data_IF_580728310320
#
_entry.id   IF_580728310320
#
_cell.length_a   1.000
_cell.length_b   1.000
_cell.length_c   1.000
_cell.angle_alpha   90.00
_cell.angle_beta   90.00
_cell.angle_gamma   90.00
#
_symmetry.space_group_name_H-M   'P 1'
#
loop_
_entity.id
_entity.type
_entity.pdbx_description
1 polymer ?
#
# COMPACT_ATOMS: atom_id res chain seq x y z
N UNK A 1 35.41 -27.44 -6.80
CA UNK A 1 34.36 -28.09 -5.69
C UNK A 1 35.15 -28.76 -5.36
N UNK A 2 35.03 -29.96 -5.84
CA UNK A 2 35.63 -31.47 -4.94
C UNK A 2 37.36 -31.24 -4.80
N UNK A 3 37.75 -30.93 -5.67
CA UNK A 3 38.90 -30.56 -5.50
C UNK A 3 39.60 -28.79 -4.89
N UNK A 4 38.58 -28.64 -4.32
CA UNK A 4 38.65 -27.79 -2.97
C UNK A 4 38.59 -28.00 -1.42
N UNK A 5 38.01 -29.19 -1.32
CA UNK A 5 37.79 -29.75 -0.40
C UNK A 5 38.60 -30.96 -0.05
N UNK A 6 39.83 -31.47 -1.19
CA UNK A 6 40.06 -32.43 -0.69
C UNK A 6 39.53 -33.88 -0.81
N UNK A 7 38.71 -33.80 -1.14
CA UNK A 7 37.80 -35.69 -1.02
C UNK A 7 37.77 -36.06 -2.12
N UNK A 8 37.99 -37.40 -2.40
CA UNK A 8 38.10 -38.43 -3.62
C UNK A 8 36.45 -39.25 -4.13
N UNK A 9 36.41 -39.33 -4.98
CA UNK A 9 34.81 -39.85 -5.72
C UNK A 9 34.18 -40.80 -4.66
N UNK A 10 35.49 -41.93 -4.17
CA UNK A 10 34.84 -42.86 -3.77
C UNK A 10 35.10 -42.18 -1.63
N UNK A 11 34.62 -41.08 -1.40
CA UNK A 11 34.50 -40.74 0.02
C UNK A 11 33.30 -40.31 -0.09
N UNK A 12 32.79 -40.11 -0.98
CA UNK A 12 31.35 -39.50 -1.12
C UNK A 12 30.22 -39.70 -0.68
N UNK A 13 29.61 -39.91 0.50
CA UNK A 13 27.91 -40.05 0.93
C UNK A 13 27.09 -40.04 -0.62
N UNK A 14 26.84 -41.23 -0.66
CA UNK A 14 25.74 -41.38 -1.93
C UNK A 14 24.43 -40.72 -1.71
N UNK A 15 24.33 -40.18 -2.90
CA UNK A 15 22.89 -39.38 -3.43
C UNK A 15 21.98 -40.11 -2.57
N UNK A 16 21.49 -40.86 -2.41
CA UNK A 16 20.43 -41.31 -1.65
C UNK A 16 20.77 -40.92 -0.19
N UNK A 17 22.16 -41.36 0.48
CA UNK A 17 22.20 -40.97 1.66
C UNK A 17 22.50 -39.46 2.07
N UNK A 18 22.97 -38.51 1.73
CA UNK A 18 22.79 -37.19 1.25
C UNK A 18 21.28 -37.07 1.75
N UNK A 19 20.77 -37.30 0.43
CA UNK A 19 19.04 -37.34 0.02
C UNK A 19 18.45 -37.75 1.32
N UNK A 20 18.73 -38.67 2.39
CA UNK A 20 18.13 -39.34 3.15
C UNK A 20 18.36 -38.28 4.58
N UNK A 21 19.82 -37.26 4.59
CA UNK A 21 19.85 -36.40 6.26
C UNK A 21 19.34 -35.11 5.95
N UNK A 22 19.18 -34.87 4.31
CA UNK A 22 18.07 -33.48 3.92
C UNK A 22 16.81 -33.76 4.17
N UNK A 23 16.00 -34.58 4.10
CA UNK A 23 14.84 -35.49 4.20
C UNK A 23 14.56 -35.40 5.68
N UNK A 24 15.24 -36.01 6.61
CA UNK A 24 15.65 -36.20 7.71
C UNK A 24 15.57 -34.26 8.34
N UNK A 25 16.71 -33.61 8.16
CA UNK A 25 16.69 -32.30 8.78
C UNK A 25 15.44 -31.89 8.31
N UNK A 26 14.78 -31.71 6.90
CA UNK A 26 13.77 -30.77 6.95
C UNK A 26 12.63 -30.85 7.46
N UNK A 27 12.24 -32.44 7.61
CA UNK A 27 11.25 -32.89 8.50
C UNK A 27 11.58 -32.31 9.86
N UNK A 28 12.75 -32.23 10.82
CA UNK A 28 12.43 -32.42 11.62
C UNK A 28 12.68 -30.98 12.64
N UNK A 29 13.87 -29.87 11.46
CA UNK A 29 14.09 -28.67 12.40
C UNK A 29 13.12 -27.98 11.46
N UNK A 30 13.68 -27.55 9.92
CA UNK A 30 12.70 -27.40 8.42
C UNK A 30 11.29 -27.47 8.84
N UNK A 31 10.58 -27.99 9.39
CA UNK A 31 8.70 -28.22 9.95
C UNK A 31 8.30 -28.81 8.72
N UNK A 32 9.23 -29.35 7.58
CA UNK A 32 8.46 -30.07 6.42
C UNK A 32 7.94 -31.33 6.42
N UNK A 33 7.06 -31.31 6.97
CA UNK A 33 5.76 -32.41 6.71
C UNK A 33 4.41 -32.05 7.47
N UNK A 34 3.58 -32.76 7.02
CA UNK A 34 2.00 -32.46 6.80
C UNK A 34 1.42 -33.42 7.58
N UNK A 35 2.08 -34.60 8.31
CA UNK A 35 1.46 -34.78 9.25
C UNK A 35 0.69 -34.15 10.62
N UNK A 36 -0.53 -34.78 10.31
CA UNK A 36 -1.93 -33.95 11.13
C UNK A 36 -1.19 -33.57 12.52
N UNK A 37 -0.78 -35.06 13.14
CA UNK A 37 -0.48 -34.89 14.43
C UNK A 37 0.91 -33.99 14.78
N UNK A 38 1.99 -34.29 14.21
CA UNK A 38 2.88 -33.13 14.14
C UNK A 38 2.42 -31.86 13.73
N UNK A 39 1.64 -31.08 12.99
CA UNK A 39 1.48 -30.52 12.79
C UNK A 39 0.32 -29.50 13.77
N UNK A 40 -0.59 -30.18 13.89
CA UNK A 40 -1.43 -29.82 15.17
C UNK A 40 -0.39 -29.85 16.97
N UNK A 41 0.57 -30.74 16.88
CA UNK A 41 1.55 -30.62 17.67
C UNK A 41 2.08 -29.06 17.98
N UNK A 42 2.81 -28.86 17.02
CA UNK A 42 3.58 -27.86 16.51
C UNK A 42 2.76 -26.39 16.21
N UNK A 43 1.39 -26.03 16.10
CA UNK A 43 0.63 -24.82 16.23
C UNK A 43 0.09 -24.97 17.61
N UNK A 44 -0.17 -26.10 18.11
CA UNK A 44 -0.46 -25.96 19.90
C UNK A 44 0.69 -25.58 20.79
N UNK A 45 2.33 -26.19 20.46
CA UNK A 45 2.85 -25.73 21.15
C UNK A 45 3.20 -23.97 21.20
N UNK A 46 2.92 -24.05 20.50
CA UNK A 46 2.65 -22.00 19.92
C UNK A 46 1.49 -21.26 20.42
N UNK A 47 0.35 -22.34 21.21
CA UNK A 47 -0.75 -21.55 21.30
C UNK A 47 -0.70 -19.90 22.23
N UNK A 48 -1.85 -19.28 22.39
CA UNK A 48 -1.47 -18.00 23.06
C UNK A 48 -2.00 -18.53 24.88
N UNK A 49 -1.14 -18.05 25.53
CA UNK A 49 -1.59 -18.49 26.74
C UNK A 49 -1.21 -17.00 27.33
N UNK A 50 -0.76 -15.97 27.05
CA UNK A 50 -0.70 -14.25 27.43
C UNK A 50 0.56 -13.81 28.00
N UNK A 51 1.65 -14.77 28.11
CA UNK A 51 2.96 -15.06 28.59
C UNK A 51 3.77 -14.63 27.59
N UNK A 52 3.76 -14.45 26.43
CA UNK A 52 4.61 -14.66 25.57
C UNK A 52 5.61 -13.01 25.23
N UNK A 53 6.69 -13.56 24.54
CA UNK A 53 7.39 -11.99 24.38
C UNK A 53 6.77 -10.85 23.52
N UNK A 54 7.25 -9.66 23.62
CA UNK A 54 5.87 -8.98 22.63
C UNK A 54 6.27 -9.02 21.30
N UNK A 55 7.47 -9.13 20.88
CA UNK A 55 7.50 -9.58 19.00
C UNK A 55 7.80 -10.89 19.09
N UNK A 56 6.74 -12.17 20.18
CA UNK A 56 6.97 -13.13 19.72
C UNK A 56 5.31 -13.98 19.14
N UNK A 57 5.65 -14.45 17.77
CA UNK A 57 4.69 -14.93 17.52
C UNK A 57 3.74 -16.28 17.72
N UNK A 58 2.52 -16.15 18.07
CA UNK A 58 1.82 -16.82 18.54
C UNK A 58 0.66 -17.85 17.78
N UNK A 59 -0.19 -18.80 18.31
CA UNK A 59 -1.35 -19.14 17.07
C UNK A 59 -2.34 -19.04 17.89
N UNK A 60 -3.22 -19.34 17.41
CA UNK A 60 -4.99 -19.31 17.98
C UNK A 60 -6.15 -20.02 17.11
N UNK A 61 -7.37 -20.18 17.58
CA UNK A 61 -8.15 -20.48 16.84
C UNK A 61 -9.81 -20.32 17.81
N UNK A 62 -10.83 -20.79 16.90
CA UNK A 62 -12.05 -20.10 17.50
C UNK A 62 -12.53 -21.71 18.29
N UNK A 63 -12.51 -22.72 18.23
CA UNK A 63 -13.08 -23.86 18.74
C UNK A 63 -12.36 -24.31 19.54
N UNK A 64 -12.24 -25.06 20.85
CA UNK A 64 -11.43 -25.19 22.34
C UNK A 64 -11.99 -26.73 22.10
N UNK A 65 -11.45 -27.69 22.63
CA UNK A 65 -11.87 -29.29 23.56
C UNK A 65 -12.06 -29.13 24.98
N UNK A 66 -12.45 -29.78 25.87
CA UNK A 66 -12.70 -29.95 26.98
C UNK A 66 -11.21 -30.08 27.43
N UNK A 67 -10.25 -30.47 26.89
CA UNK A 67 -8.49 -30.27 27.58
C UNK A 67 -7.96 -28.88 27.67
N UNK A 68 -8.93 -28.19 27.53
CA UNK A 68 -8.34 -26.95 26.93
C UNK A 68 -7.55 -26.32 26.11
N UNK A 69 -7.37 -27.08 24.81
CA UNK A 69 -6.96 -26.84 23.67
C UNK A 69 -7.75 -26.78 22.32
N UNK A 70 -7.20 -25.52 21.73
CA UNK A 70 -7.68 -25.00 20.30
C UNK A 70 -8.15 -26.72 19.51
N UNK A 71 -8.73 -26.66 18.86
CA UNK A 71 -8.90 -27.10 17.49
C UNK A 71 -8.62 -26.50 16.20
N UNK A 72 -7.49 -27.03 15.68
CA UNK A 72 -6.80 -27.03 14.73
C UNK A 72 -7.86 -27.56 13.26
N UNK A 73 -8.57 -28.82 13.45
CA UNK A 73 -9.20 -29.33 12.42
C UNK A 73 -7.90 -30.53 11.92
N UNK A 74 -8.53 -31.68 11.07
CA UNK A 74 -7.82 -32.87 10.29
C UNK A 74 -7.79 -31.86 8.48
N UNK A 75 -8.58 -30.81 8.29
CA UNK A 75 -8.81 -30.45 6.28
C UNK A 75 -9.77 -31.02 5.79
N UNK A 76 -10.70 -31.92 6.65
CA UNK A 76 -12.00 -32.67 5.81
C UNK A 76 -13.14 -31.43 6.23
N UNK A 77 -14.00 -31.75 5.46
CA UNK A 77 -15.24 -31.27 5.55
C UNK A 77 -16.23 -30.92 6.42
N UNK A 78 -15.88 -32.09 7.38
CA UNK A 78 -16.40 -32.38 8.78
C UNK A 78 -15.72 -31.61 9.96
N UNK A 79 -14.30 -31.92 9.68
CA UNK A 79 -13.45 -31.27 10.69
C UNK A 79 -12.24 -30.39 9.91
N UNK A 80 -12.67 -28.84 9.59
CA UNK A 80 -12.18 -27.89 8.66
C UNK A 80 -10.87 -27.57 9.74
N UNK A 81 -9.72 -27.33 8.65
CA UNK A 81 -8.71 -26.93 9.15
C UNK A 81 -8.89 -25.55 9.48
N UNK A 82 -8.33 -24.77 10.56
CA UNK A 82 -8.33 -23.61 10.61
C UNK A 82 -7.85 -23.37 12.03
N UNK A 83 -6.97 -21.90 11.46
CA UNK A 83 -5.46 -21.76 12.81
C UNK A 83 -5.37 -19.86 12.48
N UNK A 84 -5.14 -19.17 13.02
CA UNK A 84 -4.38 -18.12 13.52
C UNK A 84 -3.32 -17.85 13.85
N UNK A 85 -2.08 -16.44 13.31
CA UNK A 85 -0.83 -16.57 13.62
C UNK A 85 -0.71 -14.70 13.99
N UNK A 86 -0.06 -14.25 14.62
CA UNK A 86 -0.01 -12.85 15.01
C UNK A 86 1.10 -12.66 16.07
N UNK A 87 1.36 -11.37 16.72
CA UNK A 87 2.00 -11.05 17.60
C UNK A 87 1.17 -9.87 18.33
N UNK A 88 1.94 -9.44 19.22
CA UNK A 88 1.20 -8.20 20.81
C UNK A 88 1.03 -7.21 19.93
N UNK A 89 2.38 -6.82 19.39
CA UNK A 89 2.72 -5.54 18.35
C UNK A 89 1.87 -5.31 17.21
N UNK A 90 1.62 -6.41 16.42
CA UNK A 90 0.57 -6.29 15.06
C UNK A 90 -1.26 -6.32 15.73
N UNK A 91 -1.60 -6.85 16.79
CA UNK A 91 -3.35 -6.45 16.96
C UNK A 91 -3.09 -5.02 17.32
N UNK A 92 -2.21 -4.54 17.94
CA UNK A 92 -2.01 -3.00 18.74
C UNK A 92 -2.04 -2.09 18.03
N UNK A 93 -2.08 -2.69 16.37
CA UNK A 93 -1.78 -0.89 15.17
C UNK A 93 -3.35 -0.57 14.96
N UNK A 94 -4.24 -2.09 15.37
CA UNK A 94 -5.92 -1.58 15.55
C UNK A 94 -6.33 -0.92 16.56
N UNK A 95 -5.27 -0.77 18.00
CA UNK A 95 -6.11 0.39 18.90
C UNK A 95 -6.30 2.03 19.01
N UNK A 96 -7.17 2.08 18.07
CA UNK A 96 -7.26 3.09 17.53
C UNK A 96 -8.96 3.08 17.19
N UNK A 97 -9.56 4.72 16.90
CA UNK A 97 -10.79 5.24 16.10
C UNK A 97 -10.53 4.23 14.90
N UNK A 98 -11.94 3.26 14.88
CA UNK A 98 -12.37 2.48 13.60
C UNK A 98 -12.72 3.45 12.47
N UNK A 99 -12.77 4.68 12.46
CA UNK A 99 -13.21 5.79 11.55
C UNK A 99 -11.65 6.12 10.52
N UNK A 100 -10.85 5.23 11.66
CA UNK A 100 -9.23 6.42 10.72
C UNK A 100 -8.82 4.95 10.24
N UNK A 101 -9.16 4.14 9.90
CA UNK A 101 -8.71 2.61 8.79
C UNK A 101 -9.69 1.79 8.19
N UNK A 102 -9.34 1.20 7.09
CA UNK A 102 -10.14 0.78 6.41
C UNK A 102 -9.61 -0.85 7.10
N UNK A 103 -10.32 -2.07 7.54
CA UNK A 103 -9.46 -3.36 7.90
C UNK A 103 -9.92 -4.45 6.52
N UNK A 104 -8.92 -4.91 6.27
CA UNK A 104 -8.49 -5.35 5.11
C UNK A 104 -8.49 -7.14 5.28
N UNK A 105 -9.07 -7.82 4.53
CA UNK A 105 -8.98 -9.16 4.11
C UNK A 105 -8.61 -9.74 2.17
N UNK A 106 -7.26 -10.32 2.02
CA UNK A 106 -7.32 -10.83 0.93
C UNK A 106 -7.02 -12.11 0.96
N UNK A 107 -7.28 -12.84 0.17
CA UNK A 107 -7.32 -14.58 -0.13
C UNK A 107 -5.80 -14.80 -0.81
N UNK A 108 -5.17 -15.25 -0.07
CA UNK A 108 -3.82 -15.96 -0.91
C UNK A 108 -3.76 -17.40 -1.19
N UNK A 109 -3.68 -17.31 -2.33
CA UNK A 109 -3.42 -18.99 -3.00
C UNK A 109 -2.12 -19.53 -3.05
N UNK A 110 -1.63 -21.32 -3.30
CA UNK A 110 -0.39 -22.18 -3.75
C UNK A 110 0.24 -21.30 -2.63
N UNK A 111 0.41 -21.38 -1.21
CA UNK A 111 1.10 -21.33 -0.70
C UNK A 111 1.88 -22.35 -0.51
N UNK A 112 1.21 -23.42 0.20
CA UNK A 112 1.44 -25.00 0.32
C UNK A 112 0.56 -26.29 -0.38
N UNK A 113 1.36 -27.37 0.24
CA UNK A 113 1.28 -28.71 -0.65
C UNK A 113 -0.59 -28.96 -0.33
N UNK A 114 -1.11 -29.08 0.21
CA UNK A 114 -2.63 -28.87 0.80
C UNK A 114 -3.31 -28.14 -0.08
N UNK A 115 -3.40 -27.29 -0.60
CA UNK A 115 -3.94 -26.09 -1.40
C UNK A 115 -4.74 -24.84 -0.95
N UNK A 116 -4.71 -25.22 0.68
CA UNK A 116 -5.24 -24.45 1.88
C UNK A 116 -4.76 -22.55 1.38
N UNK A 117 -5.96 -22.16 1.21
CA UNK A 117 -5.45 -20.84 1.25
C UNK A 117 -5.13 -19.85 2.81
N UNK A 118 -4.41 -19.10 2.86
CA UNK A 118 -3.97 -18.48 3.52
C UNK A 118 -4.51 -16.74 3.69
N UNK A 119 -5.63 -16.18 4.31
CA UNK A 119 -6.22 -15.17 4.95
C UNK A 119 -4.97 -14.24 5.24
N UNK A 120 -5.16 -13.11 4.52
CA UNK A 120 -4.01 -11.76 5.00
C UNK A 120 -5.12 -10.96 5.55
N UNK A 121 -5.06 -10.50 6.84
CA UNK A 121 -5.60 -9.78 7.86
C UNK A 121 -5.05 -8.27 7.80
N UNK A 122 -5.67 -7.12 7.67
CA UNK A 122 -4.62 -6.00 7.91
C UNK A 122 -5.86 -4.77 8.13
N UNK A 123 -4.66 -3.63 8.33
CA UNK A 123 -5.50 -2.05 8.24
C UNK A 123 -4.65 -1.51 7.51
N UNK A 124 -5.53 -0.83 6.72
CA UNK A 124 -4.55 0.36 5.30
C UNK A 124 -5.01 1.94 6.63
N UNK A 125 -3.77 3.03 6.07
CA UNK A 125 -3.82 4.39 6.88
C UNK A 125 -3.90 5.18 5.97
N UNK A 126 -3.85 6.68 6.43
CA UNK A 126 -4.81 7.73 5.51
C UNK A 126 -3.39 7.90 4.49
N UNK A 127 -2.15 7.56 4.67
CA UNK A 127 -0.67 7.32 3.94
C UNK A 127 -1.10 6.07 2.76
N UNK A 128 -2.34 5.59 2.74
CA UNK A 128 -2.30 3.98 2.44
C UNK A 128 -1.20 3.22 2.38
N UNK A 129 -0.56 2.98 3.79
CA UNK A 129 0.50 1.98 4.16
C UNK A 129 -0.91 0.68 4.81
N UNK A 130 -0.40 -0.36 4.33
CA UNK A 130 -1.13 -1.38 4.81
C UNK A 130 -0.13 -2.00 5.98
N UNK A 131 -0.96 -2.25 7.21
CA UNK A 131 -0.44 -2.93 8.40
C UNK A 131 -0.93 -4.53 8.87
N UNK A 132 -0.11 -5.21 8.87
CA UNK A 132 -0.32 -6.34 9.05
C UNK A 132 -1.17 -6.64 10.37
N UNK A 133 -2.42 -7.08 10.82
CA UNK A 133 -2.44 -7.51 12.02
C UNK A 133 -2.93 -9.21 12.26
N UNK A 134 -2.92 -10.60 11.41
CA UNK A 134 -2.77 -11.79 11.44
C UNK A 134 -2.75 -12.37 10.23
N UNK A 135 -2.36 -13.52 10.27
CA UNK A 135 -2.64 -14.41 9.06
C UNK A 135 -3.28 -15.56 9.32
N UNK A 136 -4.46 -16.13 8.95
CA UNK A 136 -4.79 -17.20 9.10
C UNK A 136 -4.46 -18.24 7.85
N UNK A 137 -4.60 -19.91 7.99
CA UNK A 137 -4.18 -20.86 7.31
C UNK A 137 -5.88 -21.53 7.25
N UNK A 138 -6.74 -21.61 6.20
CA UNK A 138 -7.88 -22.28 6.42
C UNK A 138 -8.02 -23.54 5.26
N UNK A 139 -8.41 -24.42 5.60
CA UNK A 139 -8.53 -25.81 4.23
C UNK A 139 -10.03 -24.90 3.68
N UNK A 140 -11.13 -24.70 3.87
CA UNK A 140 -12.44 -24.00 3.09
C UNK A 140 -12.46 -22.53 3.45
N UNK A 141 -13.25 -22.32 2.65
CA UNK A 141 -13.94 -20.97 2.36
C UNK A 141 -15.30 -20.95 2.40
N UNK A 142 -16.39 -21.32 3.28
CA UNK A 142 -17.80 -21.40 3.41
C UNK A 142 -17.55 -19.88 4.48
N UNK A 143 -18.90 -19.51 4.61
CA UNK A 143 -18.89 -18.74 5.57
C UNK A 143 -18.55 -19.36 6.89
N UNK A 144 -19.36 -20.37 7.58
CA UNK A 144 -18.53 -20.53 8.71
C UNK A 144 -17.16 -20.73 8.91
N UNK A 145 -16.06 -20.71 8.14
CA UNK A 145 -14.67 -20.24 8.47
C UNK A 145 -14.21 -19.02 8.32
N UNK A 146 -15.00 -18.21 7.59
CA UNK A 146 -14.40 -16.98 7.48
C UNK A 146 -15.15 -16.32 9.25
N UNK A 147 -16.33 -16.89 9.54
CA UNK A 147 -16.95 -16.34 10.69
C UNK A 147 -16.62 -16.85 11.69
N UNK A 148 -15.62 -18.31 12.03
CA UNK A 148 -14.67 -18.78 12.90
C UNK A 148 -13.26 -17.60 13.08
N UNK A 149 -12.48 -17.29 11.75
CA UNK A 149 -11.56 -16.75 11.85
C UNK A 149 -11.83 -15.12 11.94
N UNK A 150 -12.79 -14.78 11.77
CA UNK A 150 -13.52 -13.46 11.95
C UNK A 150 -13.17 -13.64 13.72
N UNK A 151 -14.12 -13.82 13.98
CA UNK A 151 -14.39 -14.36 15.82
C UNK A 151 -13.54 -14.70 16.38
N UNK A 152 -12.82 -15.34 15.84
CA UNK A 152 -11.07 -15.63 16.57
C UNK A 152 -10.24 -14.57 16.78
N UNK A 153 -10.29 -13.85 15.43
CA UNK A 153 -9.38 -12.22 15.27
C UNK A 153 -9.90 -11.49 16.65
N UNK A 154 -11.09 -11.11 16.60
CA UNK A 154 -11.84 -10.27 17.26
C UNK A 154 -11.80 -10.83 19.22
N UNK A 155 -11.77 -12.46 19.60
CA UNK A 155 -11.63 -12.69 20.70
C UNK A 155 -9.82 -12.74 21.25
N UNK A 156 -8.99 -12.96 20.05
CA UNK A 156 -7.36 -12.47 20.27
C UNK A 156 -7.23 -11.26 20.41
N UNK A 157 -7.49 -10.46 19.68
CA UNK A 157 -7.60 -8.74 19.83
C UNK A 157 -7.91 -8.65 21.05
N UNK A 158 -9.13 -8.67 21.68
CA UNK A 158 -9.83 -8.49 23.12
C UNK A 158 -8.41 -8.65 24.25
N UNK A 159 -8.20 -10.02 23.93
CA UNK A 159 -7.26 -10.39 25.02
C UNK A 159 -6.00 -9.98 25.25
N UNK A 160 -5.35 -9.05 23.60
CA UNK A 160 -4.08 -8.92 23.82
C UNK A 160 -4.24 -7.29 24.12
N UNK A 161 -5.29 -6.21 23.47
CA UNK A 161 -5.72 -5.11 23.57
C UNK A 161 -6.17 -4.69 24.80
N UNK A 162 -7.33 -5.69 25.31
CA UNK A 162 -7.79 -5.22 26.40
C UNK A 162 -9.43 -4.78 25.98
N UNK A 163 -9.42 -4.88 24.38
CA UNK A 163 -11.17 -4.14 24.15
C UNK A 163 -11.20 -4.75 23.07
N UNK A 164 -12.87 -4.76 22.67
CA UNK A 164 -13.00 -5.25 21.35
C UNK A 164 -12.42 -4.67 19.77
N UNK A 165 -12.05 -5.43 19.32
CA UNK A 165 -11.73 -5.25 17.89
C UNK A 165 -13.23 -4.37 17.23
N UNK A 166 -12.93 -3.21 16.94
CA UNK A 166 -14.10 -2.70 16.06
C UNK A 166 -13.91 -2.10 14.88
N UNK A 167 -14.56 -2.18 13.46
CA UNK A 167 -14.20 -1.95 12.44
C UNK A 167 -15.45 -0.85 11.82
N UNK A 168 -15.09 0.22 11.33
CA UNK A 168 -16.35 1.06 10.67
C UNK A 168 -16.33 0.72 8.44
N UNK A 169 -14.97 0.42 8.82
CA UNK A 169 -14.79 -0.44 7.17
C UNK A 169 -14.65 -1.78 6.97
N UNK A 170 -14.76 -2.41 6.26
CA UNK A 170 -14.44 -3.89 5.82
C UNK A 170 -14.01 -3.42 4.42
N UNK A 171 -12.65 -4.29 3.91
CA UNK A 171 -12.58 -4.30 2.37
C UNK A 171 -12.09 -5.59 2.45
N UNK A 172 -12.62 -6.34 1.25
CA UNK A 172 -12.70 -8.05 1.32
C UNK A 172 -12.16 -8.01 -0.66
N UNK A 173 -12.21 -9.47 -0.56
CA UNK A 173 -12.79 -10.33 -2.14
C UNK A 173 -13.99 -9.97 -2.33
N UNK A 174 -14.51 -10.09 -3.75
CA UNK A 174 -16.03 -9.68 -3.98
C UNK A 174 -15.79 -11.33 -4.00
N UNK A 175 -16.57 -12.11 -3.04
CA UNK A 175 -16.76 -13.08 -2.21
C UNK A 175 -18.08 -13.32 -1.43
N UNK A 176 -18.99 -13.68 -1.81
CA UNK A 176 -20.24 -13.90 -0.59
C UNK A 176 -20.17 -14.40 0.62
N UNK A 177 -19.33 -15.32 0.92
CA UNK A 177 -19.28 -16.32 1.77
C UNK A 177 -18.27 -15.16 3.27
N UNK A 178 -17.74 -14.70 2.89
CA UNK A 178 -16.36 -13.34 3.02
C UNK A 178 -17.44 -12.64 3.51
N UNK A 179 -18.17 -12.13 2.93
CA UNK A 179 -19.20 -10.79 2.71
C UNK A 179 -20.05 -10.92 4.08
N UNK A 180 -20.52 -12.24 3.99
CA UNK A 180 -22.02 -13.03 5.33
C UNK A 180 -21.44 -13.19 6.47
N UNK A 181 -19.85 -13.41 6.24
CA UNK A 181 -19.21 -13.62 7.70
C UNK A 181 -18.52 -12.50 8.30
N UNK A 182 -18.85 -11.50 7.40
CA UNK A 182 -18.07 -9.94 7.97
C UNK A 182 -19.24 -9.41 8.39
N UNK A 183 -20.42 -9.80 7.76
CA UNK A 183 -21.81 -9.23 8.37
C UNK A 183 -22.19 -9.61 9.87
N UNK A 184 -22.18 -10.89 9.70
CA UNK A 184 -22.49 -12.22 11.04
C UNK A 184 -21.58 -11.64 12.26
N UNK A 185 -20.29 -11.42 11.97
CA UNK A 185 -19.35 -11.23 12.99
C UNK A 185 -18.84 -9.39 13.37
N UNK A 186 -19.03 -8.93 12.60
CA UNK A 186 -19.11 -7.38 13.07
C UNK A 186 -20.24 -6.29 12.89
N UNK A 187 -21.52 -6.95 12.21
CA UNK A 187 -22.34 -5.77 12.47
C UNK A 187 -23.21 -6.35 13.26
N UNK A 188 -22.65 -7.05 14.30
CA UNK A 188 -23.60 -7.19 15.66
C UNK A 188 -23.29 -5.52 16.49
N UNK A 189 -22.11 -5.21 16.32
CA UNK A 189 -21.78 -4.21 17.40
C UNK A 189 -21.29 -3.01 16.50
N UNK A 190 -20.84 -3.43 15.30
CA UNK A 190 -20.27 -1.65 14.43
C UNK A 190 -21.50 -1.55 13.45
N UNK A 191 -20.99 -0.61 13.05
CA UNK A 191 -21.96 -0.12 12.07
C UNK A 191 -20.60 -0.13 10.55
N UNK A 192 -20.52 -1.19 10.11
CA UNK A 192 -19.79 -1.79 9.26
C UNK A 192 -19.80 -1.46 7.85
N UNK A 193 -18.92 -0.25 7.35
CA UNK A 193 -19.85 -0.22 5.80
C UNK A 193 -18.57 -1.69 4.82
N UNK A 194 -19.63 -2.17 4.08
CA UNK A 194 -18.97 -3.38 3.18
C UNK A 194 -18.10 -2.89 2.04
N UNK A 195 -16.64 -2.37 1.67
CA UNK A 195 -16.10 -1.65 0.55
C UNK A 195 -15.76 -2.96 -0.39
N UNK A 196 -16.11 -3.34 -1.85
CA UNK A 196 -15.59 -4.50 -2.76
C UNK A 196 -13.81 -3.80 -2.59
N UNK A 197 -12.93 -4.63 -2.76
CA UNK A 197 -11.56 -4.37 -2.83
C UNK A 197 -11.31 -3.98 -4.15
N UNK A 198 -11.22 -2.77 -4.64
CA UNK A 198 -11.22 -2.28 -6.11
C UNK A 198 -10.63 -3.24 -7.16
N UNK A 199 -9.29 -3.81 -6.47
CA UNK A 199 -8.01 -4.78 -7.29
C UNK A 199 -8.91 -5.76 -7.71
N UNK A 200 -10.32 -6.83 -7.16
CA UNK A 200 -10.94 -7.80 -7.63
C UNK A 200 -11.58 -7.46 -8.44
N UNK A 201 -12.48 -5.79 -8.59
CA UNK A 201 -12.94 -6.10 -9.42
C UNK A 201 -12.33 -5.52 -10.71
N UNK A 202 -11.10 -5.01 -11.08
CA UNK A 202 -10.31 -4.92 -11.94
C UNK A 202 -10.14 -5.99 -12.37
N UNK A 203 -9.61 -7.00 -11.51
CA UNK A 203 -8.87 -8.63 -11.76
C UNK A 203 -9.81 -9.12 -12.51
N UNK A 204 -11.27 -8.79 -12.54
CA UNK A 204 -12.80 -9.78 -13.05
C UNK A 204 -12.56 -8.43 -14.44
N UNK A 205 -12.42 -7.65 -14.68
CA UNK A 205 -12.64 -6.61 -15.62
C UNK A 205 -11.19 -6.81 -16.61
N UNK A 206 -10.14 -6.80 -16.57
CA UNK A 206 -8.58 -7.07 -17.20
C UNK A 206 -9.20 -8.87 -17.90
N UNK A 207 -10.07 -9.63 -17.01
CA UNK A 207 -10.08 -11.13 -17.22
C UNK A 207 -12.02 -10.98 -18.26
N UNK A 208 -12.37 -9.81 -18.44
CA UNK A 208 -13.32 -9.94 -19.28
C UNK A 208 -12.98 -9.26 -20.52
N UNK A 209 -12.35 -8.16 -20.26
CA UNK A 209 -12.00 -7.60 -21.30
C UNK A 209 -11.13 -8.29 -22.82
N UNK A 210 -10.24 -9.58 -22.29
CA UNK A 210 -9.93 -10.41 -22.72
C UNK A 210 -9.96 -10.90 -24.42
N UNK A 211 -11.46 -10.21 -24.89
CA UNK A 211 -12.00 -10.74 -25.94
C UNK A 211 -12.30 -9.17 -26.69
N UNK A 212 -11.95 -8.26 -26.30
CA UNK A 212 -12.12 -6.37 -26.92
C UNK A 212 -10.74 -6.39 -27.62
N UNK A 213 -10.49 -5.29 -28.27
CA UNK A 213 -9.79 -4.76 -29.50
C UNK A 213 -8.73 -3.84 -28.24
N UNK A 214 -7.36 -3.81 -28.14
CA UNK A 214 -6.59 -3.07 -27.59
C UNK A 214 -7.39 -1.68 -27.24
N UNK A 215 -8.07 -0.93 -28.19
CA UNK A 215 -8.51 0.59 -28.52
C UNK A 215 -10.01 -0.04 -27.35
N UNK A 216 -10.92 -0.62 -27.36
CA UNK A 216 -12.21 -0.74 -26.45
C UNK A 216 -11.66 -1.14 -25.17
N UNK A 217 -11.03 -2.31 -25.26
CA UNK A 217 -10.02 -2.07 -23.14
C UNK A 217 -9.27 -1.08 -22.55
N UNK A 218 -8.55 -0.57 -23.60
CA UNK A 218 -7.76 1.04 -22.70
C UNK A 218 -9.20 1.76 -22.78
N UNK A 219 -10.34 1.61 -23.55
CA UNK A 219 -11.55 2.75 -22.99
C UNK A 219 -12.05 2.47 -21.86
N UNK A 220 -12.60 1.00 -21.83
CA UNK A 220 -13.05 0.71 -20.36
C UNK A 220 -12.38 0.54 -19.31
N UNK A 221 -10.83 0.95 -19.53
CA UNK A 221 -9.71 0.89 -18.18
C UNK A 221 -9.35 2.41 -18.22
N UNK A 222 -10.27 3.52 -19.19
CA UNK A 222 -9.74 4.89 -18.99
C UNK A 222 -11.34 4.88 -17.76
N UNK A 223 -12.18 4.80 -18.29
CA UNK A 223 -13.37 5.54 -17.73
C UNK A 223 -14.00 4.67 -16.56
N UNK A 224 -13.38 3.93 -15.93
CA UNK A 224 -13.41 3.49 -14.20
C UNK A 224 -12.27 4.29 -13.63
N UNK A 225 -10.78 4.16 -14.17
CA UNK A 225 -10.11 5.55 -13.77
C UNK A 225 -11.20 6.94 -13.10
N UNK A 226 -11.93 6.95 -13.85
CA UNK A 226 -12.51 8.16 -13.97
C UNK A 226 -13.79 8.20 -13.30
N UNK A 227 -14.30 7.24 -13.24
CA UNK A 227 -15.75 6.99 -12.45
C UNK A 227 -15.10 6.65 -10.91
N UNK A 228 -14.15 5.99 -10.73
CA UNK A 228 -13.63 6.39 -9.36
C UNK A 228 -12.80 7.85 -8.71
N UNK A 229 -13.04 8.46 -9.36
CA UNK A 229 -12.22 9.81 -9.16
C UNK A 229 -13.12 10.88 -9.41
N UNK A 230 -14.91 10.25 -9.33
CA UNK A 230 -15.53 11.55 -9.39
C UNK A 230 -16.06 11.93 -8.12
N UNK A 231 -16.83 13.55 -8.18
CA UNK A 231 -16.64 14.29 -6.80
C UNK A 231 -18.05 13.72 -6.27
N UNK A 232 -19.28 13.49 -6.88
CA UNK A 232 -20.26 13.23 -6.26
C UNK A 232 -21.21 12.56 -7.15
N UNK A 233 -22.05 11.83 -6.46
CA UNK A 233 -23.21 10.83 -6.90
C UNK A 233 -22.93 11.06 -8.35
N UNK A 234 -23.92 12.25 -8.80
CA UNK A 234 -23.93 12.73 -10.21
C UNK A 234 -22.96 12.64 -11.32
N UNK A 235 -21.59 13.23 -11.12
CA UNK A 235 -20.55 13.08 -11.87
C UNK A 235 -20.35 10.83 -11.83
N UNK A 236 -20.62 10.50 -10.90
CA UNK A 236 -20.63 8.96 -11.07
C UNK A 236 -21.37 8.14 -11.45
N UNK A 237 -22.75 8.95 -11.49
CA UNK A 237 -23.92 7.95 -12.36
C UNK A 237 -23.44 8.64 -13.93
N UNK A 238 -23.24 9.70 -14.00
CA UNK A 238 -22.61 10.38 -15.68
C UNK A 238 -21.72 9.33 -16.00
N UNK A 239 -20.48 9.25 -15.32
CA UNK A 239 -19.68 8.54 -15.10
C UNK A 239 -19.98 6.98 -15.45
N UNK A 240 -21.22 5.88 -14.45
CA UNK A 240 -21.63 4.75 -15.13
C UNK A 240 -22.45 4.61 -16.21
N UNK A 241 -23.14 6.07 -16.66
CA UNK A 241 -24.42 5.70 -17.73
C UNK A 241 -23.00 5.84 -19.35
N UNK A 242 -21.56 6.63 -19.08
CA UNK A 242 -21.03 6.38 -20.06
C UNK A 242 -20.22 4.77 -19.77
N UNK A 243 -19.74 4.58 -18.74
CA UNK A 243 -19.23 3.18 -18.64
C UNK A 243 -20.43 1.92 -18.74
N UNK A 244 -21.65 1.85 -18.71
CA UNK A 244 -22.41 1.48 -19.44
C UNK A 244 -22.47 1.05 -20.88
N UNK A 245 -21.80 2.21 -21.51
CA UNK A 245 -21.06 1.92 -22.96
C UNK A 245 -19.74 1.49 -23.17
N UNK A 246 -19.09 1.27 -22.26
CA UNK A 246 -17.23 0.67 -21.89
C UNK A 246 -17.12 0.23 -20.46
N UNK A 247 -17.58 -0.90 -20.53
CA UNK A 247 -17.57 -1.99 -18.91
C UNK A 247 -16.84 -1.92 -17.72
N UNK A 248 -16.73 -1.10 -16.58
CA UNK A 248 -16.06 -1.31 -15.41
C UNK A 248 -14.49 -1.19 -15.45
N UNK A 249 -13.35 -1.63 -14.90
CA UNK A 249 -13.60 -0.98 -12.84
C UNK A 249 -11.87 -1.12 -12.78
N UNK A 250 -11.12 -0.95 -11.88
CA UNK A 250 -9.91 -0.54 -11.09
C UNK A 250 -9.03 -1.01 -10.23
N UNK A 251 -7.70 -0.85 -9.69
CA UNK A 251 -6.62 -1.36 -8.56
C UNK A 251 -6.30 -1.11 -7.61
N UNK A 252 -5.98 -2.17 -6.55
CA UNK A 252 -4.53 -1.63 -5.84
C UNK A 252 -4.40 -2.94 -5.14
N UNK A 253 -4.76 -3.91 -4.43
CA UNK A 253 -4.32 -5.00 -3.13
C UNK A 253 -3.36 -5.66 -3.50
N UNK A 254 -3.23 -6.25 -4.73
CA UNK A 254 -1.98 -7.00 -5.23
C UNK A 254 -0.86 -7.18 -4.48
N UNK A 255 0.07 -5.93 -4.00
CA UNK A 255 1.55 -5.80 -3.79
C UNK A 255 1.76 -6.30 -2.44
N UNK A 256 0.85 -7.09 -0.95
CA UNK A 256 1.10 -7.51 -0.70
C UNK A 256 0.63 -9.09 -0.66
N UNK A 257 -0.02 -9.56 -1.27
CA UNK A 257 -0.35 -10.88 -1.67
C UNK A 257 1.00 -11.29 -2.77
N UNK A 258 1.50 -10.24 -3.53
CA UNK A 258 2.56 -10.62 -4.36
C UNK A 258 3.50 -10.56 -3.69
N UNK A 259 4.00 -9.80 -2.47
CA UNK A 259 5.15 -10.18 -1.63
C UNK A 259 5.10 -11.42 -0.37
N UNK A 260 4.17 -11.58 0.04
CA UNK A 260 3.81 -13.26 -0.01
C UNK A 260 4.21 -14.34 -0.74
N UNK A 261 3.76 -13.67 -1.77
CA UNK A 261 4.64 -14.67 -2.81
C UNK A 261 5.61 -14.43 -3.25
N UNK A 262 5.97 -14.00 -3.06
CA UNK A 262 7.70 -13.74 -3.39
C UNK A 262 8.64 -14.42 -2.98
N UNK A 263 8.47 -14.58 -1.51
CA UNK A 263 9.36 -15.26 -0.78
C UNK A 263 9.23 -16.26 -1.19
N UNK A 264 7.77 -16.68 -1.34
CA UNK A 264 7.86 -18.08 -1.61
C UNK A 264 7.54 -18.77 -2.88
N UNK A 265 8.20 -18.10 -4.00
CA UNK A 265 8.43 -18.12 -5.30
C UNK A 265 9.50 -18.54 -6.16
N UNK A 266 9.95 -19.39 -5.30
CA UNK A 266 11.35 -20.39 -5.49
C UNK A 266 10.77 -21.35 -6.24
N UNK A 267 9.57 -21.30 -7.18
CA UNK A 267 8.71 -22.80 -7.49
C UNK A 267 7.93 -23.58 -6.88
N UNK A 268 8.20 -23.53 -5.38
CA UNK A 268 7.89 -24.63 -4.52
C UNK A 268 6.72 -24.68 -3.55
N UNK A 269 5.88 -25.09 -3.77
CA UNK A 269 4.53 -25.26 -2.69
C UNK A 269 5.58 -26.01 -1.41
N UNK A 270 5.13 -25.21 -0.30
CA UNK A 270 5.63 -25.44 1.17
C UNK A 270 4.80 -26.86 1.69
N UNK A 271 5.07 -27.13 2.75
CA UNK A 271 4.63 -28.74 3.52
C UNK A 271 3.74 -27.22 4.57
N UNK A 272 2.93 -28.07 5.58
CA UNK A 272 1.81 -27.15 6.29
C UNK A 272 3.26 -26.64 7.45
N UNK A 273 4.20 -27.27 8.05
CA UNK A 273 4.67 -27.38 9.51
C UNK A 273 5.89 -26.16 8.91
N UNK A 274 6.19 -26.19 7.53
CA UNK A 274 7.28 -25.18 6.68
C UNK A 274 6.48 -24.02 6.91
N UNK A 275 5.28 -23.86 6.01
CA UNK A 275 4.68 -23.17 5.95
C UNK A 275 4.52 -22.00 7.26
N UNK A 276 4.09 -22.75 8.30
CA UNK A 276 4.20 -22.47 9.51
C UNK A 276 4.82 -21.53 10.43
N UNK A 277 6.27 -22.05 10.10
CA UNK A 277 7.55 -21.54 10.69
C UNK A 277 7.72 -20.33 9.46
N UNK A 278 7.61 -20.11 8.20
CA UNK A 278 7.80 -18.83 7.50
C UNK A 278 6.19 -17.65 7.94
N UNK A 279 5.43 -17.95 8.14
CA UNK A 279 4.28 -17.18 8.68
C UNK A 279 4.91 -16.57 9.41
N UNK A 280 5.36 -17.33 11.00
CA UNK A 280 5.52 -17.06 12.08
C UNK A 280 6.84 -15.82 12.07
N UNK A 281 7.81 -16.38 11.35
CA UNK A 281 8.85 -15.05 10.27
C UNK A 281 8.19 -13.87 10.05
N UNK A 282 7.54 -14.25 9.16
CA UNK A 282 6.45 -12.62 8.60
C UNK A 282 6.05 -11.90 9.62
N UNK A 283 5.47 -12.46 10.77
CA UNK A 283 4.61 -11.90 11.83
C UNK A 283 5.63 -11.43 12.51
N UNK A 284 6.72 -11.91 12.94
CA UNK A 284 7.84 -11.18 13.97
C UNK A 284 8.74 -10.27 13.42
N UNK A 285 8.84 -10.56 12.04
CA UNK A 285 9.64 -9.43 11.07
C UNK A 285 8.61 -7.90 11.13
N UNK A 286 7.69 -8.26 10.48
CA UNK A 286 5.96 -7.08 10.86
C UNK A 286 6.14 -6.57 12.14
N UNK A 287 6.28 -7.40 13.39
CA UNK A 287 5.98 -6.96 14.18
C UNK A 287 7.24 -6.19 15.05
N UNK A 288 8.68 -6.10 14.37
CA UNK A 288 9.98 -5.74 14.64
C UNK A 288 9.38 -4.16 13.65
N UNK A 289 9.26 -4.52 12.93
CA UNK A 289 9.35 -3.38 11.41
C UNK A 289 7.69 -2.48 11.65
N UNK A 290 7.18 -2.74 12.83
CA UNK A 290 5.86 -1.69 13.21
C UNK A 290 6.25 -0.42 12.37
N UNK A 291 5.19 -0.09 11.30
CA UNK A 291 5.49 1.35 11.03
C UNK A 291 4.30 2.45 11.74
N UNK A 292 4.54 3.81 11.63
CA UNK A 292 3.89 4.77 12.00
C UNK A 292 2.79 4.52 11.30
N UNK A 293 1.89 4.61 12.11
CA UNK A 293 0.65 4.47 11.60
C UNK A 293 -0.39 6.30 11.11
N UNK A 294 0.02 6.46 9.65
CA UNK A 294 -0.53 7.56 9.22
C UNK A 294 -2.35 8.60 9.27
N UNK A 295 -2.22 9.11 10.22
CA UNK A 295 -3.37 9.64 10.37
C UNK A 295 -3.76 10.87 9.72
N UNK A 296 -2.75 11.40 8.67
CA UNK A 296 -3.04 11.88 7.52
C UNK A 296 -2.08 11.65 6.28
N UNK A 297 -2.71 11.61 5.03
CA UNK A 297 -1.94 11.46 4.22
C UNK A 297 -0.94 12.33 3.87
N UNK A 298 0.54 11.18 3.51
CA UNK A 298 1.71 11.53 3.16
C UNK A 298 2.12 11.57 1.46
N UNK A 299 2.97 12.86 1.11
CA UNK A 299 3.21 12.42 -0.23
C UNK A 299 4.51 11.38 0.03
N UNK A 300 4.49 10.46 -1.22
CA UNK A 300 5.30 9.07 -1.31
C UNK A 300 6.62 9.64 -1.61
N UNK A 301 7.76 9.25 -1.26
CA UNK A 301 9.34 9.30 -1.79
C UNK A 301 9.47 9.10 -3.50
N UNK A 302 8.46 8.32 -4.06
CA UNK A 302 8.38 8.42 -5.87
C UNK A 302 7.69 9.72 -6.15
N UNK A 303 6.39 10.18 -5.68
CA UNK A 303 5.73 11.30 -5.72
C UNK A 303 7.17 12.63 -6.28
N UNK A 304 7.40 12.80 -4.79
CA UNK A 304 8.45 14.03 -4.30
C UNK A 304 9.92 13.59 -5.66
N UNK A 305 10.07 12.47 -6.09
CA UNK A 305 11.50 12.35 -6.83
C UNK A 305 10.40 12.41 -7.82
N UNK A 306 9.66 12.49 -8.53
CA UNK A 306 9.06 12.76 -10.00
C UNK A 306 8.57 14.28 -10.13
N UNK A 307 8.32 15.29 -9.16
CA UNK A 307 7.96 16.47 -9.52
C UNK A 307 9.76 16.86 -9.54
N UNK A 308 10.58 16.07 -8.66
CA UNK A 308 12.16 17.10 -9.01
C UNK A 308 12.00 16.43 -10.72
N UNK A 309 11.96 15.60 -11.12
CA UNK A 309 11.97 15.09 -12.42
C UNK A 309 11.51 16.05 -13.48
N UNK A 310 9.93 16.25 -13.17
CA UNK A 310 9.36 17.45 -13.87
C UNK A 310 9.82 18.36 -13.68
N UNK A 311 10.02 19.43 -12.59
CA UNK A 311 10.64 20.69 -12.94
C UNK A 311 12.20 20.47 -13.44
N UNK A 312 12.83 19.52 -13.35
CA UNK A 312 14.17 19.86 -14.46
C UNK A 312 14.22 19.63 -15.73
N UNK A 313 13.07 18.80 -16.13
CA UNK A 313 12.38 18.71 -17.69
C UNK A 313 11.82 19.77 -18.18
N UNK A 314 11.68 20.74 -17.24
CA UNK A 314 10.40 21.88 -17.43
C UNK A 314 9.24 21.64 -18.02
N UNK A 315 8.85 20.17 -17.41
CA UNK A 315 7.13 19.67 -17.67
C UNK A 315 6.29 19.71 -16.06
N UNK A 316 6.45 20.93 -15.59
CA UNK A 316 5.96 21.16 -14.59
C UNK A 316 6.27 22.95 -14.43
N UNK A 317 5.47 24.03 -14.34
CA UNK A 317 5.79 25.29 -14.14
C UNK A 317 4.65 26.53 -14.01
N UNK A 318 4.90 27.21 -13.31
CA UNK A 318 4.37 28.25 -12.62
C UNK A 318 3.31 28.84 -13.87
N UNK A 319 2.34 29.11 -14.21
CA UNK A 319 1.45 29.59 -15.02
C UNK A 319 1.80 31.20 -15.11
N UNK A 320 2.86 32.10 -15.80
CA UNK A 320 2.41 33.78 -16.21
C UNK A 320 1.82 33.96 -17.03
N UNK A 321 0.66 34.52 -16.94
CA UNK A 321 -0.45 35.50 -17.75
C UNK A 321 0.77 36.22 -18.36
N UNK A 322 0.44 36.68 -19.68
CA UNK A 322 1.21 37.72 -20.89
C UNK A 322 0.43 39.05 -19.76
N UNK A 323 1.59 39.98 -19.56
CA UNK A 323 1.43 40.98 -19.10
C UNK A 323 0.98 41.93 -19.90
N UNK A 324 -0.76 41.93 -19.66
CA UNK A 324 -1.69 43.30 -19.90
C UNK A 324 -2.77 42.92 -18.85
N UNK A 325 -3.21 42.89 -17.65
CA UNK A 325 -4.36 42.75 -17.19
C UNK A 325 -4.70 43.44 -15.63
N UNK A 326 -5.94 43.59 -15.58
CA UNK A 326 -5.93 44.39 -14.16
C UNK A 326 -5.74 43.90 -12.71
N UNK A 327 -5.40 42.51 -12.74
CA UNK A 327 -5.62 41.71 -11.37
C UNK A 327 -4.21 41.60 -11.15
N UNK A 328 -3.20 42.28 -11.13
CA UNK A 328 -1.71 42.62 -10.19
C UNK A 328 -2.34 44.06 -9.80
N UNK A 329 -3.80 44.91 -9.76
CA UNK A 329 -4.04 45.58 -8.51
C UNK A 329 -4.85 45.25 -7.60
N UNK A 330 -5.63 43.72 -7.91
CA UNK A 330 -6.85 43.50 -7.29
C UNK A 330 -6.06 42.08 -6.37
N UNK A 331 -5.31 42.72 -5.25
CA UNK A 331 -4.01 41.60 -4.35
C UNK A 331 -5.20 40.88 -3.61
N UNK A 332 -6.23 39.88 -4.34
CA UNK A 332 -7.09 39.20 -3.63
C UNK A 332 -6.66 37.41 -3.56
N UNK A 333 -6.09 36.84 -4.25
CA UNK A 333 -5.54 35.65 -4.53
C UNK A 333 -4.01 35.23 -4.07
N UNK A 334 -3.50 36.13 -3.10
CA UNK A 334 -1.88 35.80 -2.73
C UNK A 334 -1.69 34.31 -2.41
N UNK A 335 -2.86 33.11 -2.13
CA UNK A 335 -2.37 31.93 -2.25
C UNK A 335 -2.41 31.15 -3.15
N UNK A 336 -3.08 31.56 -4.37
CA UNK A 336 -3.28 30.12 -5.51
C UNK A 336 -2.07 30.18 -6.38
N UNK A 337 -1.88 29.32 -7.10
CA UNK A 337 -0.51 29.54 -7.81
C UNK A 337 -1.29 28.21 -8.92
N UNK A 338 -1.11 29.13 -9.98
CA UNK A 338 -1.65 28.60 -11.15
C UNK A 338 -0.50 27.60 -11.94
N UNK A 339 -0.34 26.18 -11.96
CA UNK A 339 0.65 25.17 -12.12
C UNK A 339 -0.12 24.81 -13.57
N UNK A 340 0.92 25.03 -14.46
CA UNK A 340 0.63 24.20 -15.74
C UNK A 340 1.69 22.70 -15.99
N UNK A 341 0.98 22.12 -16.07
CA UNK A 341 1.67 20.63 -16.07
C UNK A 341 1.66 19.92 -17.78
N UNK A 342 2.65 19.18 -18.13
CA UNK A 342 2.68 18.87 -19.13
C UNK A 342 3.27 17.61 -19.23
N UNK A 343 2.22 16.26 -19.96
CA UNK A 343 2.90 14.62 -19.63
C UNK A 343 3.78 14.38 -20.05
N UNK A 344 4.62 13.75 -19.32
CA UNK A 344 6.10 12.89 -20.01
C UNK A 344 5.72 12.43 -20.73
N UNK A 345 6.49 12.08 -22.04
CA UNK A 345 6.31 11.18 -23.43
C UNK A 345 6.99 10.15 -22.76
N UNK A 346 5.86 8.96 -23.26
CA UNK A 346 5.80 7.29 -22.69
C UNK A 346 6.12 6.53 -23.80
N UNK A 347 7.40 6.18 -23.24
CA UNK A 347 8.48 4.91 -23.68
C UNK A 347 7.76 3.17 -24.00
N UNK A 348 7.88 2.84 -24.70
CA UNK A 348 7.46 1.18 -24.56
C UNK A 348 8.80 0.76 -23.90
N UNK A 349 8.57 0.17 -22.63
CA UNK A 349 9.66 -0.74 -21.80
C UNK A 349 9.71 -2.50 -22.39
N UNK A 350 10.44 -2.65 -23.06
CA UNK A 350 10.33 -3.97 -23.47
C UNK A 350 10.26 -5.41 -22.32
N UNK A 351 10.98 -5.26 -21.50
CA UNK A 351 11.65 -5.88 -20.60
C UNK A 351 10.60 -5.84 -19.39
N UNK A 352 9.64 -5.02 -19.20
CA UNK A 352 8.21 -4.38 -18.22
C UNK A 352 7.31 -4.53 -19.15
N UNK A 353 7.16 -5.03 -20.52
CA UNK A 353 6.07 -5.02 -21.44
C UNK A 353 5.56 -3.86 -21.33
N UNK A 354 5.26 -2.84 -21.01
CA UNK A 354 4.87 -1.51 -20.70
C UNK A 354 5.15 -0.09 -20.73
N UNK A 355 4.22 0.44 -21.06
CA UNK A 355 4.47 1.97 -21.66
C UNK A 355 4.83 2.78 -20.28
N UNK A 356 5.83 2.96 -19.91
CA UNK A 356 5.98 3.89 -18.88
C UNK A 356 6.90 5.45 -19.32
N UNK A 357 6.40 5.99 -18.49
CA UNK A 357 7.22 8.02 -18.70
C UNK A 357 8.64 7.59 -18.82
N UNK A 358 9.31 8.56 -20.22
CA UNK A 358 10.52 8.57 -20.53
C UNK A 358 11.57 8.67 -18.73
N UNK A 359 10.35 9.55 -17.56
CA UNK A 359 10.91 9.81 -16.39
C UNK A 359 11.02 8.53 -15.66
N UNK A 360 11.96 8.16 -15.34
CA UNK A 360 12.45 6.44 -14.95
C UNK A 360 11.57 6.10 -13.42
N UNK A 361 11.78 7.33 -12.30
CA UNK A 361 10.89 7.45 -11.25
C UNK A 361 10.01 7.19 -11.26
N UNK A 362 8.93 7.36 -12.39
CA UNK A 362 7.72 6.83 -12.53
C UNK A 362 6.67 5.32 -12.81
N UNK A 363 7.84 4.53 -13.00
CA UNK A 363 7.43 3.24 -13.66
C UNK A 363 6.73 2.12 -12.50
N UNK A 364 5.77 3.35 -11.66
CA UNK A 364 4.69 2.20 -11.16
C UNK A 364 4.06 2.36 -10.99
N UNK A 365 3.23 3.81 -11.81
CA UNK A 365 2.25 4.46 -12.57
C UNK A 365 1.56 4.41 -13.43
N UNK A 366 0.14 3.82 -13.30
CA UNK A 366 -0.14 3.44 -14.55
C UNK A 366 -0.53 4.56 -15.76
N UNK A 367 -0.75 4.37 -17.04
CA UNK A 367 -0.84 5.29 -17.78
C UNK A 367 -2.36 6.28 -17.32
N UNK A 368 -3.78 5.31 -16.96
CA UNK A 368 -4.68 5.89 -16.80
C UNK A 368 -5.13 6.47 -15.19
N UNK A 369 -3.60 6.47 -14.58
CA UNK A 369 -3.58 7.16 -13.16
C UNK A 369 -2.82 8.30 -13.07
N UNK A 370 -1.61 8.58 -14.38
CA UNK A 370 -1.07 9.72 -14.65
C UNK A 370 -2.20 10.64 -15.24
N UNK A 371 -3.49 10.47 -16.09
CA UNK A 371 -4.36 10.71 -16.92
C UNK A 371 -5.05 11.65 -15.47
N UNK A 372 -5.16 11.40 -14.89
CA UNK A 372 -5.95 12.10 -13.13
C UNK A 372 -5.29 13.43 -13.02
N UNK A 373 -4.06 13.51 -13.41
CA UNK A 373 -3.04 14.74 -13.64
C UNK A 373 -3.34 15.95 -14.67
N UNK A 374 -3.84 15.78 -15.77
CA UNK A 374 -3.87 16.22 -17.20
C UNK A 374 -5.55 16.12 -17.59
N UNK A 375 -6.68 15.62 -16.93
CA UNK A 375 -8.00 15.46 -17.68
C UNK A 375 -8.74 16.71 -16.97
N UNK A 376 -8.82 17.44 -17.65
CA UNK A 376 -9.38 18.90 -18.13
C UNK A 376 -9.17 19.49 -17.34
N UNK A 377 -7.38 19.82 -17.44
CA UNK A 377 -6.49 21.09 -17.10
C UNK A 377 -7.12 22.75 -17.45
N UNK A 378 -7.33 23.37 -17.07
CA UNK A 378 -7.51 24.63 -17.51
C UNK A 378 -6.67 24.85 -18.35
N UNK A 379 -6.27 26.10 -19.75
CA UNK A 379 -5.46 26.50 -20.16
C UNK A 379 -4.46 27.20 -19.69
N UNK A 380 -4.88 27.49 -18.30
CA UNK A 380 -4.15 28.72 -17.56
C UNK A 380 -3.13 27.76 -16.30
N UNK A 381 -3.47 26.60 -16.78
CA UNK A 381 -3.17 25.06 -15.32
C UNK A 381 -4.12 25.40 -14.38
N UNK A 382 -3.78 24.51 -13.45
CA UNK A 382 -4.60 23.96 -12.81
C UNK A 382 -4.61 24.52 -11.22
N UNK A 383 -5.40 25.58 -10.95
CA UNK A 383 -5.22 26.84 -9.55
C UNK A 383 -5.13 25.92 -8.06
N UNK A 384 -3.64 26.12 -7.65
CA UNK A 384 -3.40 25.36 -6.46
C UNK A 384 -3.45 26.15 -5.39
N UNK A 385 -4.02 26.22 -4.43
CA UNK A 385 -4.45 26.41 -3.31
C UNK A 385 -3.54 26.27 -2.06
N UNK A 386 -2.71 26.84 -2.11
CA UNK A 386 -1.17 27.03 -1.24
C UNK A 386 -1.39 27.00 0.31
N UNK A 387 -2.39 27.38 0.95
CA UNK A 387 -3.05 27.93 2.47
C UNK A 387 -4.11 26.75 2.68
N UNK A 388 -4.48 25.86 1.99
CA UNK A 388 -5.62 24.94 2.22
C UNK A 388 -4.70 23.88 1.85
N UNK A 389 -3.56 23.50 1.03
CA UNK A 389 -2.99 22.46 0.91
C UNK A 389 -3.85 21.94 -0.14
N UNK A 390 -4.62 22.26 -1.44
CA UNK A 390 -5.55 22.05 -2.17
C UNK A 390 -5.08 21.69 -3.42
N UNK A 391 -5.66 21.06 -4.42
CA UNK A 391 -5.61 21.13 -5.75
C UNK A 391 -6.59 20.59 -6.55
N UNK A 392 -7.31 21.32 -7.45
CA UNK A 392 -8.38 20.64 -8.19
C UNK A 392 -8.30 19.68 -9.37
N UNK A 393 -6.96 18.84 -9.30
CA UNK A 393 -6.71 18.07 -10.18
C UNK A 393 -7.55 16.61 -9.96
N UNK A 394 -8.08 15.53 -10.32
CA UNK A 394 -8.22 14.40 -9.98
C UNK A 394 -7.29 13.72 -9.28
N UNK A 395 -6.04 13.47 -9.70
CA UNK A 395 -5.33 12.62 -8.48
C UNK A 395 -5.23 13.33 -7.15
N UNK A 396 -5.21 14.82 -6.87
CA UNK A 396 -5.28 15.13 -5.88
C UNK A 396 -6.50 15.06 -4.74
N UNK A 397 -7.75 15.07 -5.86
CA UNK A 397 -9.18 14.33 -5.06
C UNK A 397 -9.10 12.78 -4.42
N UNK A 398 -8.34 12.12 -5.18
CA UNK A 398 -7.87 10.74 -4.75
C UNK A 398 -7.17 10.30 -4.04
N UNK A 399 -5.69 11.13 -4.10
CA UNK A 399 -4.72 10.84 -3.26
C UNK A 399 -3.92 11.74 -2.19
N UNK A 400 -5.35 12.72 -1.96
CA UNK A 400 -4.72 14.06 -1.16
C UNK A 400 -3.47 14.33 -1.06
N UNK A 401 -2.60 14.22 -2.61
CA UNK A 401 -1.48 14.91 -2.39
C UNK A 401 -1.19 14.37 -4.32
N UNK A 402 -0.51 15.74 -4.74
CA UNK A 402 -0.59 15.28 -6.17
C UNK A 402 0.82 16.46 -6.70
N UNK A 403 1.32 16.05 -7.76
CA UNK A 403 2.77 17.27 -8.34
C UNK A 403 2.43 18.37 -8.17
N UNK A 404 1.58 18.80 -8.95
CA UNK A 404 0.70 20.53 -8.78
C UNK A 404 1.07 21.11 -7.28
N UNK A 405 0.55 20.25 -6.02
CA UNK A 405 0.46 20.60 -5.02
C UNK A 405 1.69 20.77 -4.32
N UNK A 406 2.84 19.98 -4.48
CA UNK A 406 3.73 19.88 -4.34
C UNK A 406 4.66 20.74 -4.91
N UNK A 407 4.68 21.13 -5.96
CA UNK A 407 5.06 22.04 -6.80
C UNK A 407 4.73 23.48 -5.89
N UNK A 408 3.74 23.92 -6.20
CA UNK A 408 3.61 25.16 -5.33
C UNK A 408 3.94 25.81 -4.18
N UNK A 409 4.12 24.47 -3.56
CA UNK A 409 4.34 24.23 -1.76
C UNK A 409 5.96 24.46 -1.86
N UNK A 410 6.44 23.63 -2.95
CA UNK A 410 7.73 24.00 -2.83
C UNK A 410 8.51 25.77 -3.32
N UNK A 411 7.76 25.99 -4.30
CA UNK A 411 7.76 27.32 -5.08
C UNK A 411 7.43 28.60 -4.01
N UNK A 412 6.06 28.26 -3.14
CA UNK A 412 5.98 29.35 -2.08
C UNK A 412 6.89 29.67 -0.68
N UNK A 413 7.66 28.52 -1.25
CA UNK A 413 8.64 28.19 -0.04
C UNK A 413 8.08 27.48 1.74
N UNK A 414 7.34 26.79 1.39
CA UNK A 414 6.62 26.46 2.17
C UNK A 414 6.96 24.49 2.91
N UNK A 415 7.26 24.43 2.02
CA UNK A 415 7.87 23.19 1.45
C UNK A 415 9.45 23.16 0.64
N UNK A 416 10.78 21.89 1.36
CA UNK A 416 11.79 21.78 0.72
C UNK A 416 11.86 21.22 -0.29
N UNK A 417 12.85 20.67 -1.31
CA UNK A 417 12.76 19.80 -1.80
C UNK A 417 12.58 18.42 -1.55
N UNK A 418 12.90 17.77 -0.60
CA UNK A 418 12.58 17.04 0.34
C UNK A 418 10.99 16.49 0.86
N UNK A 419 10.54 17.44 0.79
CA UNK A 419 8.84 17.55 1.53
C UNK A 419 8.69 18.29 2.74
N UNK A 420 10.02 18.39 3.84
CA UNK A 420 10.23 18.96 4.61
C UNK A 420 9.55 20.41 5.10
N UNK A 421 8.82 20.92 6.03
CA UNK A 421 8.21 22.04 5.98
C UNK A 421 9.44 23.04 6.24
N UNK A 422 9.31 24.76 6.33
CA UNK A 422 10.58 25.18 6.33
C UNK A 422 9.81 26.69 6.98
N UNK A 423 10.41 27.42 7.28
CA UNK A 423 10.30 28.68 7.67
C UNK A 423 10.15 29.70 7.09
N UNK A 424 8.93 30.19 6.45
CA UNK A 424 8.86 30.97 5.42
C UNK A 424 9.61 32.50 5.24
N UNK A 425 10.70 32.21 3.73
CA UNK A 425 11.78 33.23 3.77
C UNK A 425 11.18 34.63 3.37
N UNK A 426 10.27 35.47 3.86
CA UNK A 426 10.09 36.85 3.70
C UNK A 426 10.95 37.39 3.03
N UNK A 427 12.62 37.15 2.59
CA UNK A 427 13.25 38.09 1.78
C UNK A 427 13.27 37.53 0.43
N UNK A 428 12.65 36.46 -0.17
CA UNK A 428 12.37 36.19 -1.33
C UNK A 428 11.59 36.60 -2.55
N UNK A 429 11.49 37.77 -2.37
CA UNK A 429 10.98 38.73 -3.63
C UNK A 429 11.09 38.09 -4.45
N UNK A 430 10.12 38.51 -5.94
CA UNK A 430 10.43 37.45 -7.23
C UNK A 430 11.26 38.24 -7.97
N UNK A 431 12.46 38.40 -8.19
CA UNK A 431 13.50 38.68 -8.67
C UNK A 431 12.86 37.99 -10.43
N UNK A 432 12.73 39.07 -11.38
CA UNK A 432 12.26 38.35 -13.01
C UNK A 432 13.53 37.64 -13.26
N UNK A 433 13.57 36.63 -13.94
CA UNK A 433 14.70 36.05 -14.55
C UNK A 433 14.73 37.15 -16.17
N UNK A 434 15.62 38.12 -15.77
CA UNK A 434 15.85 38.66 -17.40
C UNK A 434 17.30 38.42 -17.55
N UNK A 435 17.81 36.93 -18.69
CA UNK A 435 18.69 37.34 -19.24
C UNK A 435 18.90 38.75 -20.30
N UNK A 436 19.86 39.35 -19.47
CA UNK A 436 20.02 40.96 -20.29
C UNK A 436 21.40 40.61 -20.28
N UNK A 437 22.21 40.90 -21.54
CA UNK A 437 23.44 41.94 -21.37
C UNK A 437 23.95 42.82 -20.67
N UNK A 438 25.34 42.36 -19.83
CA UNK A 438 25.49 43.18 -18.79
C UNK A 438 26.29 44.84 -18.92
N UNK A 439 26.14 45.22 -17.43
CA UNK A 439 27.51 46.14 -17.46
C UNK A 439 28.05 46.11 -16.04
N UNK A 440 29.39 46.74 -15.04
CA UNK A 440 29.56 46.91 -13.83
C UNK A 440 28.60 46.94 -12.79
N UNK A 441 28.76 46.34 -12.03
CA UNK A 441 28.02 46.98 -10.83
C UNK A 441 28.86 48.07 -9.74
N UNK A 442 27.88 49.14 -9.75
CA UNK A 442 28.59 50.66 -9.33
C UNK A 442 28.00 50.46 -7.40
N UNK A 443 29.84 50.36 -7.15
CA UNK A 443 29.78 50.51 -5.75
C UNK A 443 28.86 49.98 -4.40
N UNK A 444 29.28 49.29 -3.66
CA UNK A 444 28.61 48.75 -2.10
C UNK A 444 29.53 49.62 -1.07
N UNK A 445 28.30 50.61 -0.48
CA UNK A 445 28.84 51.47 0.57
C UNK A 445 29.35 50.92 1.87
N UNK A 446 31.03 51.06 1.86
CA UNK A 446 31.62 50.52 2.56
C UNK A 446 31.81 51.83 3.63
N UNK A 447 31.63 51.64 5.39
CA UNK A 447 32.15 52.81 6.29
C UNK A 447 33.15 52.87 6.61
N UNK A 448 33.51 54.45 6.06
CA UNK A 448 35.04 54.85 6.61
C UNK A 448 36.43 54.34 6.92
N UNK A 449 35.91 54.24 8.17
CA UNK A 449 37.16 53.35 9.46
C UNK A 449 36.05 52.35 10.19
N UNK A 450 37.74 51.44 10.71
CA UNK A 450 37.21 50.27 11.14
C UNK A 450 37.01 50.07 12.91
N UNK A 451 36.60 49.83 13.38
CA UNK A 451 36.41 49.91 15.17
C UNK A 451 35.74 48.99 15.54
N UNK A 452 35.17 48.35 16.52
CA UNK A 452 35.26 47.46 17.20
C UNK A 452 33.81 47.48 17.26
N UNK A 453 32.72 46.39 17.08
CA UNK A 453 31.10 46.18 17.04
C UNK A 453 30.80 46.12 18.70
N UNK A 454 29.66 47.31 18.85
CA UNK A 454 29.00 47.63 20.08
C UNK A 454 29.74 48.49 21.31
N UNK A 455 29.62 50.23 20.76
CA UNK A 455 29.32 50.96 21.58
C UNK A 455 27.69 51.73 21.88
N UNK A 456 27.56 52.19 22.24
CA UNK A 456 25.48 52.75 22.37
C UNK A 456 25.66 53.68 22.92
N UNK A 457 24.86 54.56 21.57
CA UNK A 457 24.11 55.72 22.21
C UNK A 457 22.63 55.46 21.26
#
# INVERSE_FOLDING_TARGET
>A
MLTQFSLRPEDLPSLQKVQNVVCYFRRTKIGGNDSISNVTSLIRAQAFHGNEEEHEPFTFGWQWNDNGQFVVGNGTDENPFLFGITTKPLLRQAARDPATFIFHVDVTYKTNQGGYPVLVCGITDAARQFHLLTLFVTSQQQEPHFSNAFASLRWIYSRVVGQPLRVAMFMGDADSAQFSAAATVFGVDCTCTHLMGYYHFLAKVVERAKGLSKEHSDAVLRDVYKMHCTRNAQDFDACVLHAYLAEQALLQLAVLSLSTRRDYTVHRLLKIGELLQQLRSCCRQHSIDVRQFAVTATPSKELLSRVRALQHQQLIHEYTPPRMGLDLLLGTMVNIVNVLYVPPLRVYNAATKRFNEHIQVSAKVSANTARLETDNQPATGWPVDTANHTCPCGYFYKYTSCVHLLFAMQRSAVLNDKGEEVLFNRRRTTKPSTHGVGLAPTAAGRPRRPGPALEIE
#
